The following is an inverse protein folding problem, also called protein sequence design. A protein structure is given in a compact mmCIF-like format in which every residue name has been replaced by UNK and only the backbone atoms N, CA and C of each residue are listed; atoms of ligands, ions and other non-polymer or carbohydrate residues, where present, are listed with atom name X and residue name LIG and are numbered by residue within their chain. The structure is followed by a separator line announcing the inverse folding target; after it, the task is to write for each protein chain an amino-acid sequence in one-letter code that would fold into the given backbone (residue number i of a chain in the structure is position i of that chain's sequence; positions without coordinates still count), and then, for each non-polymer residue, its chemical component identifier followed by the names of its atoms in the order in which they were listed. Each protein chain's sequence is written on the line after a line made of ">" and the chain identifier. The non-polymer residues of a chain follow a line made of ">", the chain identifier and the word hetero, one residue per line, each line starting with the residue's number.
data_IF_325252247124
#
_entry.id   IF_325252247124
#
_cell.length_a   1.000
_cell.length_b   1.000
_cell.length_c   1.000
_cell.angle_alpha   90.00
_cell.angle_beta   90.00
_cell.angle_gamma   90.00
#
_symmetry.space_group_name_H-M   'P 1'
#
loop_
_entity.id
_entity.type
_entity.pdbx_description
1 polymer ?
#
# COMPACT_ATOMS: atom_id res chain seq x y z
N UNK A 1 -30.57 2.88 -12.71
CA UNK A 1 -30.24 2.15 -11.53
C UNK A 1 -30.85 1.00 -11.26
N UNK A 2 -32.50 1.55 -11.13
CA UNK A 2 -33.77 0.11 -11.20
C UNK A 2 -33.22 -0.66 -12.16
N UNK A 3 -32.89 -0.61 -13.30
CA UNK A 3 -32.65 -2.01 -14.08
C UNK A 3 -31.74 -3.09 -13.23
N UNK A 4 -30.61 -2.63 -12.89
CA UNK A 4 -29.64 -3.48 -12.68
C UNK A 4 -29.96 -4.32 -11.31
N UNK A 5 -30.56 -3.44 -10.50
CA UNK A 5 -31.18 -3.94 -9.09
C UNK A 5 -32.10 -4.98 -9.91
N UNK A 6 -33.07 -4.69 -10.74
CA UNK A 6 -34.18 -5.79 -11.13
C UNK A 6 -33.32 -6.93 -12.31
N UNK A 7 -32.63 -6.54 -13.11
CA UNK A 7 -31.98 -7.73 -13.26
C UNK A 7 -30.72 -8.66 -12.49
N UNK A 8 -30.73 -8.51 -11.37
CA UNK A 8 -29.80 -9.38 -10.17
C UNK A 8 -30.92 -9.68 -9.22
N UNK A 9 -32.14 -8.99 -8.92
CA UNK A 9 -33.07 -9.55 -8.41
C UNK A 9 -34.03 -10.76 -9.07
N UNK A 10 -34.04 -10.43 -10.60
CA UNK A 10 -34.67 -11.65 -11.34
C UNK A 10 -33.35 -12.61 -11.66
N UNK A 11 -32.48 -12.89 -11.35
CA UNK A 11 -31.52 -13.69 -11.61
C UNK A 11 -30.69 -14.68 -10.29
N UNK A 12 -31.43 -15.02 -9.37
CA UNK A 12 -30.82 -15.69 -8.05
C UNK A 12 -30.08 -16.59 -7.80
N UNK A 13 -29.48 -17.08 -8.89
CA UNK A 13 -28.75 -17.92 -9.34
C UNK A 13 -27.29 -17.54 -10.14
N UNK A 14 -27.29 -16.00 -10.16
CA UNK A 14 -25.80 -15.48 -10.69
C UNK A 14 -25.05 -15.62 -10.11
N UNK A 15 -23.84 -16.31 -10.87
CA UNK A 15 -22.46 -16.87 -10.52
C UNK A 15 -21.09 -15.42 -10.27
N UNK A 16 -21.83 -14.66 -11.47
CA UNK A 16 -20.99 -13.74 -12.03
C UNK A 16 -21.58 -12.41 -12.22
N UNK A 17 -21.05 -11.25 -11.44
CA UNK A 17 -21.62 -9.77 -11.74
C UNK A 17 -20.51 -9.09 -12.25
N UNK A 18 -20.75 -8.56 -13.33
CA UNK A 18 -19.40 -7.53 -14.06
C UNK A 18 -20.14 -6.57 -14.22
N UNK A 19 -19.76 -5.23 -13.94
CA UNK A 19 -19.88 -3.96 -14.25
C UNK A 19 -18.65 -3.20 -15.01
N UNK A 20 -18.55 -2.77 -16.20
CA UNK A 20 -17.92 -1.99 -16.59
C UNK A 20 -17.76 -0.66 -17.27
N UNK A 21 -16.91 0.10 -17.66
CA UNK A 21 -17.74 1.03 -18.16
C UNK A 21 -18.88 2.09 -18.22
N UNK A 22 -19.69 1.85 -17.42
CA UNK A 22 -21.16 2.11 -17.59
C UNK A 22 -21.41 3.25 -16.93
N UNK A 23 -21.88 4.39 -17.64
CA UNK A 23 -22.92 5.74 -17.21
C UNK A 23 -23.99 5.31 -16.71
N UNK A 24 -24.46 6.28 -15.85
CA UNK A 24 -26.18 5.58 -15.19
C UNK A 24 -26.24 7.73 -15.41
N UNK A 25 -27.34 7.77 -16.16
CA UNK A 25 -28.39 8.82 -15.74
C UNK A 25 -28.84 9.00 -14.71
N UNK A 26 -28.91 10.12 -14.04
CA UNK A 26 -30.13 10.33 -12.83
C UNK A 26 -31.62 10.76 -13.52
N UNK A 27 -32.44 9.68 -12.94
CA UNK A 27 -33.98 10.21 -13.07
C UNK A 27 -34.16 10.66 -11.78
N UNK A 28 -34.66 12.05 -11.50
CA UNK A 28 -35.81 11.98 -10.14
C UNK A 28 -36.80 11.28 -10.48
N UNK A 29 -36.30 9.97 -9.87
CA UNK A 29 -37.38 9.12 -8.90
C UNK A 29 -37.34 8.93 -7.67
N UNK A 30 -38.58 9.25 -7.20
CA UNK A 30 -38.25 9.06 -5.50
C UNK A 30 -38.37 7.73 -4.97
N UNK A 31 -38.46 6.37 -5.56
CA UNK A 31 -38.90 5.23 -5.53
C UNK A 31 -38.34 5.22 -3.87
N UNK A 32 -38.69 3.90 -3.24
CA UNK A 32 -38.40 4.22 -2.09
C UNK A 32 -37.29 3.01 -2.65
N UNK A 33 -36.19 2.84 -1.26
CA UNK A 33 -34.79 1.98 -1.32
C UNK A 33 -35.33 0.80 -1.06
N UNK A 34 -35.07 -0.15 -1.92
CA UNK A 34 -35.24 -1.33 -1.94
C UNK A 34 -34.42 -2.25 -1.04
N UNK A 35 -35.18 -3.26 -0.47
CA UNK A 35 -34.39 -4.30 0.46
C UNK A 35 -33.21 -4.56 -0.27
N UNK A 36 -31.57 -5.22 0.47
CA UNK A 36 -30.22 -5.65 -0.11
C UNK A 36 -31.03 -6.66 -0.85
N UNK A 37 -30.86 -7.07 -1.75
CA UNK A 37 -30.28 -8.31 -2.91
C UNK A 37 -29.78 -9.61 -2.31
N UNK A 38 -30.23 -10.79 -1.78
CA UNK A 38 -28.91 -11.99 -1.70
C UNK A 38 -28.56 -12.68 -2.46
N UNK A 39 -27.38 -12.47 -3.22
CA UNK A 39 -26.88 -13.50 -4.23
C UNK A 39 -26.39 -14.45 -3.88
N UNK A 40 -27.29 -15.92 -3.41
CA UNK A 40 -26.04 -16.93 -2.73
C UNK A 40 -24.91 -17.92 -3.20
N UNK A 41 -25.13 -17.97 -4.62
CA UNK A 41 -24.64 -18.30 -5.61
C UNK A 41 -23.33 -17.54 -6.04
N UNK A 42 -23.20 -16.01 -6.05
CA UNK A 42 -22.26 -15.33 -6.35
C UNK A 42 -20.83 -15.35 -5.83
N UNK A 43 -19.98 -15.78 -7.05
CA UNK A 43 -18.99 -16.02 -6.52
C UNK A 43 -17.43 -14.90 -6.96
N UNK A 44 -18.26 -13.89 -8.06
CA UNK A 44 -17.65 -12.92 -8.64
C UNK A 44 -18.04 -11.62 -8.71
N UNK A 45 -17.43 -10.45 -8.21
CA UNK A 45 -17.86 -9.08 -8.25
C UNK A 45 -17.05 -8.57 -9.42
N UNK A 46 -16.92 -7.56 -9.98
CA UNK A 46 -16.60 -6.59 -10.62
C UNK A 46 -17.09 -5.39 -11.28
N UNK A 47 -16.71 -4.15 -10.39
CA UNK A 47 -17.36 -3.12 -10.32
C UNK A 47 -16.39 -2.05 -11.15
N UNK A 48 -15.83 -1.59 -12.10
CA UNK A 48 -14.70 -0.54 -12.60
C UNK A 48 -15.38 0.60 -13.60
N UNK A 49 -14.92 1.67 -13.07
CA UNK A 49 -14.90 2.88 -13.93
C UNK A 49 -16.34 3.34 -14.10
N UNK A 50 -17.17 3.12 -13.09
CA UNK A 50 -18.84 3.02 -13.25
C UNK A 50 -19.19 4.58 -12.94
N UNK A 51 -19.81 5.61 -13.58
CA UNK A 51 -20.11 7.04 -13.06
C UNK A 51 -21.85 7.45 -13.52
N UNK A 52 -21.73 8.49 -12.73
CA UNK A 52 -23.23 9.05 -12.98
C UNK A 52 -22.92 10.16 -14.01
N UNK A 53 -23.86 10.81 -14.92
CA UNK A 53 -24.02 11.20 -15.65
C UNK A 53 -25.10 12.12 -14.87
N UNK A 54 -24.78 13.57 -14.74
CA UNK A 54 -25.40 14.59 -14.24
C UNK A 54 -25.89 15.66 -15.29
N UNK A 55 -26.80 16.65 -15.09
CA UNK A 55 -26.25 18.03 -15.67
C UNK A 55 -25.71 18.86 -14.93
N UNK A 56 -25.21 18.92 -14.35
CA UNK A 56 -24.12 19.32 -13.16
C UNK A 56 -23.17 18.35 -13.75
N UNK A 57 -21.78 18.68 -13.89
CA UNK A 57 -20.36 17.95 -14.71
C UNK A 57 -19.88 17.75 -13.36
N UNK A 58 -20.46 18.61 -12.38
CA UNK A 58 -19.59 18.31 -11.00
C UNK A 58 -20.05 17.30 -9.66
N UNK A 59 -21.45 16.69 -9.88
CA UNK A 59 -21.54 15.64 -9.54
C UNK A 59 -21.32 14.25 -9.96
N UNK A 60 -21.49 13.34 -8.62
CA UNK A 60 -19.90 12.21 -8.68
C UNK A 60 -20.08 10.73 -9.00
N UNK A 61 -19.27 10.34 -9.74
CA UNK A 61 -18.86 8.69 -9.71
C UNK A 61 -19.14 7.82 -8.50
N UNK A 62 -19.03 8.62 -7.47
CA UNK A 62 -18.83 7.58 -5.91
C UNK A 62 -20.88 7.03 -5.71
N UNK A 63 -21.60 7.66 -6.05
CA UNK A 63 -22.83 7.11 -5.53
C UNK A 63 -23.53 6.38 -6.47
N UNK A 64 -23.12 5.78 -7.14
CA UNK A 64 -23.59 4.59 -7.97
C UNK A 64 -23.60 3.03 -7.17
N UNK A 65 -21.87 3.40 -7.43
CA UNK A 65 -21.01 2.44 -6.83
C UNK A 65 -21.05 1.74 -5.69
N UNK A 66 -21.54 2.63 -4.44
CA UNK A 66 -21.79 3.09 -3.17
C UNK A 66 -23.35 2.14 -2.44
N UNK A 67 -24.37 2.89 -3.98
CA UNK A 67 -25.44 2.55 -3.81
C UNK A 67 -25.93 0.83 -4.20
N UNK A 68 -24.48 0.37 -5.18
CA UNK A 68 -24.74 -1.18 -6.13
C UNK A 68 -24.53 -1.78 -4.88
N UNK A 69 -23.57 -1.16 -3.64
CA UNK A 69 -22.87 -2.23 -3.05
C UNK A 69 -23.69 -2.39 -1.67
N UNK A 70 -24.35 -1.43 -1.58
CA UNK A 70 -25.45 -1.24 -0.34
C UNK A 70 -26.89 -1.96 -0.54
N UNK A 71 -26.68 -2.24 -2.13
CA UNK A 71 -27.87 -3.99 -2.34
C UNK A 71 -27.38 -4.91 -2.79
N UNK A 72 -26.25 -5.10 -2.51
CA UNK A 72 -26.04 -7.01 -2.86
C UNK A 72 -25.11 -7.02 -1.36
N UNK A 73 -25.62 -8.54 -0.87
CA UNK A 73 -25.20 -9.06 0.29
C UNK A 73 -24.34 -9.83 -0.37
N UNK A 74 -23.05 -9.35 0.09
CA UNK A 74 -21.69 -10.71 -0.39
C UNK A 74 -21.92 -11.86 0.70
N UNK A 75 -21.00 -12.99 -0.31
CA UNK A 75 -21.29 -14.20 0.67
C UNK A 75 -19.50 -14.02 0.89
N UNK A 76 -18.97 -14.58 2.01
CA UNK A 76 -17.68 -15.34 2.18
C UNK A 76 -16.99 -16.19 1.30
N UNK A 77 -16.21 -15.63 0.78
CA UNK A 77 -15.73 -16.28 -0.41
C UNK A 77 -15.68 -15.86 -1.43
N UNK A 78 -16.70 -14.11 -1.93
CA UNK A 78 -17.08 -13.89 -3.03
C UNK A 78 -15.85 -13.21 -3.11
N UNK A 79 -15.31 -13.77 -4.46
CA UNK A 79 -13.63 -12.50 -5.36
C UNK A 79 -14.57 -10.79 -5.87
N UNK A 80 -14.02 -10.14 -4.80
CA UNK A 80 -14.07 -8.75 -5.09
C UNK A 80 -13.30 -7.70 -5.74
N UNK A 81 -13.81 -6.94 -6.83
CA UNK A 81 -13.04 -6.05 -7.38
C UNK A 81 -13.94 -4.76 -7.95
N UNK A 82 -13.07 -3.82 -7.17
CA UNK A 82 -13.92 -2.73 -7.16
C UNK A 82 -12.95 -1.72 -7.59
N UNK A 83 -13.12 -0.49 -8.74
CA UNK A 83 -12.13 0.45 -9.31
C UNK A 83 -13.10 1.85 -9.42
N UNK A 84 -12.96 2.70 -9.03
CA UNK A 84 -13.72 4.00 -8.69
C UNK A 84 -12.65 5.00 -8.23
N UNK A 85 -13.28 6.27 -8.81
CA UNK A 85 -12.51 7.66 -8.40
C UNK A 85 -13.84 8.18 -7.69
N UNK A 86 -13.03 8.96 -6.39
CA UNK A 86 -14.03 9.90 -5.16
C UNK A 86 -13.77 11.15 -5.66
N UNK A 87 -14.91 11.92 -5.63
CA UNK A 87 -15.44 13.58 -5.26
C UNK A 87 -15.40 13.62 -4.29
N UNK A 88 -14.74 14.74 -3.74
CA UNK A 88 -14.97 15.63 -2.75
C UNK A 88 -16.58 16.09 -2.29
N UNK A 89 -17.28 16.47 -3.69
CA UNK A 89 -18.53 17.12 -3.15
C UNK A 89 -19.06 15.99 -3.99
N UNK A 90 -19.20 14.72 -3.25
CA UNK A 90 -20.52 13.66 -3.38
C UNK A 90 -21.12 13.30 -2.33
N UNK A 91 -22.59 13.38 -2.86
CA UNK A 91 -23.45 12.75 -1.61
C UNK A 91 -23.09 11.30 -0.64
N UNK A 92 -21.94 10.88 -1.31
CA UNK A 92 -21.45 9.54 -0.04
C UNK A 92 -19.89 9.95 0.15
N UNK A 93 -19.58 10.20 1.36
CA UNK A 93 -18.51 10.64 1.85
C UNK A 93 -17.66 9.58 1.32
N UNK A 94 -16.14 9.80 1.82
CA UNK A 94 -15.20 8.41 1.54
C UNK A 94 -15.39 7.63 2.78
N UNK A 95 -15.65 7.94 4.17
CA UNK A 95 -15.52 7.07 4.99
C UNK A 95 -17.16 5.76 4.79
N UNK A 96 -18.26 6.61 4.61
CA UNK A 96 -19.41 6.06 3.97
C UNK A 96 -19.13 5.46 3.13
N UNK A 97 -18.46 5.46 1.68
CA UNK A 97 -17.73 4.83 0.67
C UNK A 97 -17.09 3.22 1.29
N UNK A 98 -16.05 3.50 2.37
CA UNK A 98 -15.34 2.85 2.66
C UNK A 98 -16.14 1.21 3.79
N UNK A 99 -17.26 2.24 4.42
CA UNK A 99 -18.24 1.14 5.07
C UNK A 99 -19.02 0.16 3.99
N UNK A 100 -19.37 0.60 2.78
CA UNK A 100 -19.99 -0.04 2.00
C UNK A 100 -19.04 -1.03 1.06
N UNK A 101 -17.83 -1.07 1.02
CA UNK A 101 -16.80 -1.71 0.26
C UNK A 101 -16.78 -3.40 1.35
N UNK A 102 -17.03 -4.27 0.75
CA UNK A 102 -16.91 -5.59 1.91
C UNK A 102 -16.09 -5.37 2.53
N UNK A 103 -15.50 -6.44 3.91
CA UNK A 103 -14.35 -6.22 4.59
C UNK A 103 -12.82 -7.11 4.09
N UNK A 104 -12.05 -6.46 3.96
CA UNK A 104 -10.97 -7.47 3.46
C UNK A 104 -10.88 -8.74 4.46
N UNK A 105 -10.93 -8.54 5.55
CA UNK A 105 -10.80 -9.77 6.83
C UNK A 105 -11.42 -10.90 6.10
N UNK A 106 -12.64 -10.74 5.45
CA UNK A 106 -13.26 -12.05 5.29
C UNK A 106 -13.36 -13.22 4.11
N UNK A 107 -12.37 -11.97 2.77
CA UNK A 107 -10.84 -12.58 2.07
C UNK A 107 -10.11 -12.97 2.68
N UNK A 108 -9.35 -12.57 3.31
CA UNK A 108 -8.18 -12.97 4.05
C UNK A 108 -8.68 -14.60 4.82
N UNK A 109 -9.90 -14.29 5.97
CA UNK A 109 -10.70 -15.01 6.71
C UNK A 109 -10.29 -16.42 5.37
N UNK A 110 -11.49 -16.12 4.31
CA UNK A 110 -11.32 -17.57 3.38
C UNK A 110 -9.96 -18.08 2.94
N UNK A 111 -9.21 -17.22 2.50
CA UNK A 111 -7.95 -17.96 2.06
C UNK A 111 -7.31 -19.24 3.29
N UNK A 112 -7.17 -18.49 4.69
CA UNK A 112 -6.94 -19.32 6.06
C UNK A 112 -7.70 -20.81 5.68
N UNK A 113 -9.07 -20.84 5.33
CA UNK A 113 -9.46 -22.30 5.02
C UNK A 113 -9.31 -23.32 4.28
N UNK A 114 -8.25 -22.98 3.24
CA UNK A 114 -8.19 -23.26 2.25
C UNK A 114 -6.73 -24.52 2.41
N UNK A 115 -6.86 -25.62 1.96
CA UNK A 115 -6.15 -26.66 2.39
C UNK A 115 -4.51 -26.26 1.73
N UNK A 116 -3.61 -26.33 3.47
CA UNK A 116 -2.63 -26.19 2.44
C UNK A 116 -1.60 -24.86 3.57
N UNK A 117 -0.45 -24.46 3.80
CA UNK A 117 0.24 -23.64 4.42
C UNK A 117 -0.32 -22.21 3.29
N UNK A 118 -1.21 -21.73 3.21
CA UNK A 118 -1.31 -20.44 2.37
C UNK A 118 -1.02 -19.49 2.99
N UNK A 119 -0.43 -18.67 2.34
CA UNK A 119 0.09 -17.41 2.36
C UNK A 119 -0.27 -16.42 1.90
N UNK A 120 -1.26 -15.12 2.03
CA UNK A 120 -2.07 -14.46 1.38
C UNK A 120 -0.39 -13.50 0.81
N UNK A 121 -0.46 -12.58 -0.43
CA UNK A 121 0.12 -11.69 -0.77
C UNK A 121 -0.45 -10.71 -0.78
N UNK A 122 -0.36 -9.64 -0.18
CA UNK A 122 -1.35 -8.33 -0.08
C UNK A 122 -0.30 -7.26 -0.47
N UNK A 123 -0.87 -6.72 -1.86
CA UNK A 123 -0.54 -5.40 -1.70
C UNK A 123 -1.67 -4.10 -1.53
N UNK A 124 -0.34 -2.70 -0.99
CA UNK A 124 -0.98 -1.62 -0.53
C UNK A 124 -0.26 -0.60 -1.18
N UNK A 125 -0.71 0.38 -1.95
CA UNK A 125 -0.12 1.19 -2.55
C UNK A 125 -1.17 2.92 -2.18
N UNK A 126 -0.28 3.60 -1.72
CA UNK A 126 -0.40 4.94 -1.27
C UNK A 126 -0.03 5.86 -1.97
N UNK A 127 -0.81 6.93 -2.80
CA UNK A 127 -0.29 8.23 -3.27
C UNK A 127 -0.62 8.43 -4.66
N UNK A 128 -0.26 9.39 -5.05
CA UNK A 128 -0.82 9.64 -6.40
C UNK A 128 -2.34 10.44 -6.59
N UNK A 129 -2.62 10.45 -5.94
CA UNK A 129 -4.40 10.67 -5.82
C UNK A 129 -4.77 9.15 -5.16
N UNK A 130 -4.08 7.99 -5.87
CA UNK A 130 -4.72 6.93 -5.58
C UNK A 130 -4.32 5.91 -4.41
N UNK A 131 -5.50 5.58 -3.82
CA UNK A 131 -5.24 4.12 -3.37
C UNK A 131 -5.55 2.79 -3.73
N UNK A 132 -4.59 1.87 -3.62
CA UNK A 132 -5.11 0.52 -3.76
C UNK A 132 -4.71 -0.27 -2.74
N UNK A 133 -5.67 -1.43 -2.40
CA UNK A 133 -5.53 -2.50 -1.45
C UNK A 133 -6.08 -3.67 -2.53
N UNK A 134 -5.22 -4.39 -2.39
CA UNK A 134 -5.13 -5.66 -2.96
C UNK A 134 -4.48 -7.08 -2.35
N UNK A 135 -5.48 -8.11 -2.23
CA UNK A 135 -4.82 -9.37 -1.96
C UNK A 135 -5.19 -10.21 -2.91
N UNK A 136 -4.25 -11.45 -3.41
CA UNK A 136 -4.17 -12.59 -4.06
C UNK A 136 -3.58 -14.12 -3.50
N UNK A 137 -3.99 -14.96 -3.73
CA UNK A 137 -3.99 -16.20 -3.64
C UNK A 137 -1.77 -16.72 -3.57
N UNK A 138 -1.11 -16.89 -3.26
CA UNK A 138 0.15 -16.84 -3.66
C UNK A 138 0.67 -18.32 -4.10
N UNK A 139 -0.73 -18.87 -4.75
CA UNK A 139 -0.58 -19.69 -5.62
C UNK A 139 -0.26 -19.48 -7.12
N UNK A 140 0.50 -21.01 -7.81
CA UNK A 140 0.94 -20.32 -9.23
C UNK A 140 0.70 -19.44 -10.25
N UNK A 141 -0.84 -19.51 -9.67
CA UNK A 141 -1.48 -18.57 -10.52
C UNK A 141 -2.17 -17.13 -9.49
N UNK A 142 -1.99 -16.08 -9.61
CA UNK A 142 -2.02 -15.36 -8.58
C UNK A 142 -3.93 -14.92 -8.91
N UNK A 143 -4.69 -16.00 -8.59
CA UNK A 143 -6.28 -14.78 -8.86
C UNK A 143 -6.16 -14.09 -7.27
N UNK A 144 -6.70 -12.64 -8.16
CA UNK A 144 -6.97 -11.07 -7.00
C UNK A 144 -8.63 -11.86 -6.71
N UNK A 145 -8.35 -12.24 -5.45
CA UNK A 145 -9.49 -12.57 -4.09
C UNK A 145 -10.16 -10.97 -3.78
N UNK A 146 -9.24 -10.09 -3.70
CA UNK A 146 -10.18 -8.86 -3.18
C UNK A 146 -9.47 -7.61 -3.82
N UNK A 147 -9.53 -6.53 -4.72
CA UNK A 147 -8.93 -5.48 -4.84
C UNK A 147 -9.89 -4.38 -4.83
N UNK A 148 -9.76 -3.38 -4.50
CA UNK A 148 -10.19 -2.11 -4.37
C UNK A 148 -8.85 -1.07 -4.91
N UNK A 149 -9.31 -0.20 -6.04
CA UNK A 149 -8.48 0.98 -6.35
C UNK A 149 -9.64 1.95 -6.34
N UNK A 150 -8.95 2.84 -5.69
CA UNK A 150 -9.83 4.04 -5.15
C UNK A 150 -8.63 5.41 -5.42
N UNK A 151 -9.27 6.32 -6.98
CA UNK A 151 -9.09 8.05 -6.84
C UNK A 151 -9.30 8.74 -6.02
N UNK A 152 -9.09 9.61 -5.19
CA UNK A 152 -9.53 10.44 -4.44
C UNK A 152 -9.80 10.30 -2.93
N UNK A 153 -9.26 8.97 -2.60
CA UNK A 153 -9.71 8.48 -1.87
C UNK A 153 -8.51 9.04 -0.19
N UNK A 154 -9.56 9.96 0.84
CA UNK A 154 -7.95 10.45 1.80
C UNK A 154 -7.69 9.56 2.05
N UNK A 155 -5.99 10.00 2.21
CA UNK A 155 -4.76 9.07 2.62
C UNK A 155 -4.57 8.42 3.87
N UNK A 156 -5.34 9.26 5.08
CA UNK A 156 -5.44 9.18 6.53
C UNK A 156 -6.94 7.90 6.43
N UNK A 157 -8.01 8.03 5.80
CA UNK A 157 -8.71 7.13 5.78
C UNK A 157 -9.02 6.12 5.11
N UNK A 158 -8.43 6.09 4.63
CA UNK A 158 -7.57 4.76 3.79
C UNK A 158 -6.37 4.05 4.83
N UNK A 159 -5.55 4.40 5.53
CA UNK A 159 -4.55 4.38 6.35
C UNK A 159 -5.37 3.47 7.33
N UNK A 160 -6.29 4.15 8.40
CA UNK A 160 -7.11 3.63 9.10
C UNK A 160 -7.74 2.34 8.82
N UNK A 161 -8.34 2.24 7.59
CA UNK A 161 -9.03 1.48 7.21
C UNK A 161 -8.07 -0.01 6.84
N UNK A 162 -7.47 0.38 6.01
CA UNK A 162 -6.00 -0.94 6.32
C UNK A 162 -5.51 -1.44 7.48
N UNK A 163 -5.18 -0.44 8.35
CA UNK A 163 -5.18 -1.02 10.04
C UNK A 163 -5.81 -1.51 10.37
N UNK A 164 -6.87 -1.36 10.40
CA UNK A 164 -8.23 -1.74 11.21
C UNK A 164 -8.38 -3.49 10.58
N UNK A 165 -8.57 -3.65 8.90
CA UNK A 165 -8.60 -4.34 8.74
C UNK A 165 -7.79 -5.37 8.99
N UNK A 166 -6.31 -5.37 8.75
CA UNK A 166 -5.53 -5.90 8.96
C UNK A 166 -4.73 -6.69 9.87
N UNK A 167 -5.73 -5.18 11.42
CA UNK A 167 -5.33 -6.21 12.85
C UNK A 167 -6.35 -6.93 12.92
N UNK A 168 -7.63 -6.68 12.15
CA UNK A 168 -8.88 -7.85 12.43
C UNK A 168 -7.84 -9.22 12.08
N UNK A 169 -7.27 -9.14 10.99
CA UNK A 169 -7.08 -10.40 10.30
C UNK A 169 -5.71 -11.39 11.08
N UNK A 170 -5.20 -10.76 11.62
CA UNK A 170 -4.25 -11.61 13.02
C UNK A 170 -3.67 -12.87 12.49
N UNK A 171 -4.88 -13.40 12.73
CA UNK A 171 -4.76 -15.52 12.46
C UNK A 171 -4.45 -15.37 10.85
N UNK A 172 -4.16 -14.65 10.18
CA UNK A 172 -3.93 -15.42 8.71
C UNK A 172 -1.94 -14.86 8.30
N UNK A 173 -1.54 -16.10 8.36
CA UNK A 173 -0.09 -15.66 7.69
C UNK A 173 -0.16 -14.82 6.36
N UNK A 174 0.54 -13.86 6.61
CA UNK A 174 0.41 -12.80 4.87
C UNK A 174 1.84 -12.29 4.72
N UNK A 175 1.83 -12.03 3.59
CA UNK A 175 3.35 -11.15 2.91
C UNK A 175 2.66 -9.63 2.30
N UNK A 176 2.83 -8.80 3.52
CA UNK A 176 2.31 -7.36 3.29
C UNK A 176 3.65 -6.39 2.37
N UNK A 177 3.24 -6.08 0.68
CA UNK A 177 3.99 -5.11 -0.01
C UNK A 177 3.22 -3.54 0.42
N UNK A 178 3.85 -2.88 0.62
CA UNK A 178 3.55 -1.33 1.11
C UNK A 178 4.63 -0.61 -0.20
N UNK A 179 3.51 -0.09 -1.33
CA UNK A 179 3.83 0.73 -1.86
C UNK A 179 3.70 2.34 -1.47
N UNK A 180 4.46 2.99 -1.58
CA UNK A 180 4.17 4.48 -1.33
C UNK A 180 4.99 5.52 -1.97
N UNK A 181 3.79 6.50 -3.01
CA UNK A 181 4.06 7.22 -4.43
C UNK A 181 3.83 8.81 -4.40
N UNK A 182 4.76 9.81 -4.20
CA UNK A 182 4.37 11.07 -4.49
C UNK A 182 3.08 10.92 -6.13
N UNK A 183 2.55 12.17 -6.12
CA UNK A 183 2.17 12.31 -7.01
C UNK A 183 2.63 13.13 -8.26
N UNK A 184 3.05 13.04 -9.44
CA UNK A 184 3.57 13.37 -10.14
C UNK A 184 2.68 14.98 -11.21
N UNK A 185 1.77 14.97 -10.96
CA UNK A 185 0.84 15.85 -11.53
C UNK A 185 0.08 16.90 -10.83
N UNK A 186 0.12 17.93 -10.06
CA UNK A 186 -0.72 18.81 -9.48
C UNK A 186 -0.19 19.48 -9.04
N UNK A 187 -1.07 21.02 -9.08
CA UNK A 187 -0.90 22.24 -8.13
C UNK A 187 -0.40 22.02 -6.56
N UNK A 188 -0.59 21.00 -5.80
CA UNK A 188 -0.71 21.00 -4.82
C UNK A 188 0.51 19.41 -4.79
N UNK A 189 1.80 20.20 -4.23
CA UNK A 189 2.79 18.78 -3.82
C UNK A 189 2.12 18.15 -2.67
N UNK A 190 1.73 16.54 -3.44
CA UNK A 190 1.30 15.48 -2.51
C UNK A 190 3.09 15.17 -2.21
N UNK A 191 3.22 15.42 -0.47
CA UNK A 191 4.35 15.16 -0.38
C UNK A 191 4.23 13.73 0.50
N UNK A 192 4.98 12.74 0.02
CA UNK A 192 5.32 11.45 1.34
C UNK A 192 5.50 11.72 2.35
N UNK A 193 4.69 11.44 2.87
CA UNK A 193 4.73 11.50 4.94
C UNK A 193 5.19 10.21 5.42
N UNK A 194 6.59 10.78 5.96
CA UNK A 194 7.09 9.04 6.79
C UNK A 194 6.69 9.27 7.91
N UNK A 195 5.71 9.72 8.74
CA UNK A 195 4.63 9.08 9.15
C UNK A 195 4.12 8.01 9.10
N UNK A 196 3.42 8.03 8.25
CA UNK A 196 2.68 6.90 7.54
C UNK A 196 3.41 5.70 7.42
N UNK A 197 4.91 5.87 7.15
CA UNK A 197 5.67 4.84 7.27
C UNK A 197 6.14 4.33 8.38
N UNK A 198 5.95 5.00 9.54
CA UNK A 198 6.65 4.75 10.83
C UNK A 198 5.14 3.82 11.42
N UNK A 199 4.16 3.98 10.65
CA UNK A 199 2.36 3.38 11.38
C UNK A 199 2.59 1.88 11.30
N UNK A 200 3.53 1.66 10.33
CA UNK A 200 3.78 -0.06 9.67
C UNK A 200 5.29 -0.40 10.32
N UNK A 201 6.02 0.15 11.15
CA UNK A 201 7.59 0.01 11.22
C UNK A 201 7.57 -1.00 12.24
N UNK A 202 6.82 -1.67 13.62
CA UNK A 202 6.92 -3.00 14.00
C UNK A 202 5.95 -4.22 13.12
N UNK A 203 5.52 -4.12 12.31
CA UNK A 203 4.82 -4.91 11.22
C UNK A 203 5.77 -6.04 10.70
N UNK A 204 5.64 -7.09 11.54
CA UNK A 204 6.76 -8.34 11.34
C UNK A 204 6.03 -8.77 9.22
N UNK A 205 4.89 -8.38 9.24
CA UNK A 205 4.27 -9.21 7.74
C UNK A 205 5.05 -8.17 6.29
N UNK A 206 5.45 -6.86 7.01
CA UNK A 206 6.39 -6.26 5.72
C UNK A 206 7.35 -6.84 4.99
N UNK A 207 7.11 -7.33 3.91
CA UNK A 207 8.14 -8.14 3.45
C UNK A 207 8.38 -7.44 1.99
N UNK A 208 8.00 -5.76 1.67
CA UNK A 208 8.54 -5.25 0.21
C UNK A 208 7.92 -3.54 1.08
N UNK A 209 8.77 -3.18 0.91
CA UNK A 209 8.69 -1.53 1.15
C UNK A 209 9.60 -0.93 -0.41
N UNK A 210 8.38 0.06 -0.87
CA UNK A 210 8.62 0.72 -1.82
C UNK A 210 8.17 2.08 -2.12
N UNK A 211 9.43 3.15 -1.94
CA UNK A 211 8.69 4.67 -1.95
C UNK A 211 9.63 5.00 -3.35
N UNK A 212 8.70 5.63 -4.04
CA UNK A 212 8.75 6.78 -5.19
C UNK A 212 8.47 7.99 -5.16
N UNK A 213 9.51 8.75 -5.31
CA UNK A 213 8.93 10.15 -5.15
C UNK A 213 8.98 10.84 -5.93
N UNK A 214 9.25 11.79 -6.38
CA UNK A 214 9.12 12.82 -7.62
C UNK A 214 10.42 14.19 -7.25
N UNK A 215 11.14 14.71 -8.22
CA UNK A 215 11.66 15.73 -8.46
C UNK A 215 11.76 16.62 -6.88
N UNK A 216 10.61 16.88 -6.41
CA UNK A 216 9.83 17.96 -5.69
C UNK A 216 9.49 17.58 -4.06
N UNK A 217 10.19 16.18 -4.50
CA UNK A 217 10.07 15.51 -2.41
C UNK A 217 11.30 16.14 -1.87
N UNK A 218 10.85 16.47 -0.78
CA UNK A 218 12.07 17.21 0.22
C UNK A 218 13.03 16.37 0.39
N UNK A 219 14.17 16.72 0.19
CA UNK A 219 15.47 15.70 0.67
C UNK A 219 15.62 15.35 2.21
N UNK A 220 14.69 15.42 3.06
CA UNK A 220 14.76 14.91 4.22
C UNK A 220 14.43 13.51 4.77
N UNK A 221 13.10 13.38 3.28
CA UNK A 221 12.06 12.27 3.35
C UNK A 221 13.29 11.14 3.21
N UNK A 222 13.82 11.88 1.99
CA UNK A 222 15.30 10.38 1.96
C UNK A 222 15.91 10.27 3.22
N UNK A 223 16.29 11.42 3.67
CA UNK A 223 17.35 11.16 4.46
C UNK A 223 16.97 10.77 6.04
N UNK A 224 15.54 10.82 6.42
CA UNK A 224 14.43 10.53 7.20
C UNK A 224 13.99 8.78 7.32
N UNK A 225 13.65 8.57 5.95
CA UNK A 225 14.16 6.96 6.01
C UNK A 225 14.94 6.09 5.81
N UNK A 226 15.79 6.86 5.47
CA UNK A 226 17.15 5.90 6.09
C UNK A 226 17.30 5.91 7.52
N UNK A 227 17.08 7.14 8.04
CA UNK A 227 17.87 6.96 9.37
C UNK A 227 16.50 6.23 10.38
N UNK A 228 14.99 6.21 9.96
CA UNK A 228 14.05 5.05 10.39
C UNK A 228 14.60 3.48 9.70
N UNK A 229 15.09 3.42 9.06
CA UNK A 229 15.74 1.74 8.69
C UNK A 229 16.70 1.49 9.27
N UNK A 230 17.92 2.27 9.27
CA UNK A 230 18.52 2.35 10.86
C UNK A 230 18.51 2.12 12.20
N UNK A 231 17.62 2.33 12.63
CA UNK A 231 17.22 3.05 13.60
C UNK A 231 16.78 1.75 14.71
N UNK A 232 17.18 0.90 15.62
CA UNK A 232 16.60 0.32 16.56
C UNK A 232 14.85 0.72 16.96
N UNK A 233 14.16 0.27 17.38
CA UNK A 233 12.75 0.83 18.13
C UNK A 233 12.27 -0.36 18.70
N UNK A 234 11.70 0.30 19.92
CA UNK A 234 11.13 -0.62 21.23
C UNK A 234 9.69 -0.97 20.75
N UNK A 235 9.43 -2.29 20.77
CA UNK A 235 8.21 -3.05 20.64
C UNK A 235 6.94 -3.10 21.80
N UNK A 236 6.25 -3.38 21.42
CA UNK A 236 5.19 -3.20 22.46
C UNK A 236 5.69 -4.22 23.94
N UNK A 237 6.46 -5.21 23.56
CA UNK A 237 6.75 -6.33 24.52
C UNK A 237 7.93 -5.85 24.98
N UNK A 238 8.41 -4.72 24.56
CA UNK A 238 9.76 -3.70 25.41
C UNK A 238 11.11 -4.51 24.69
N UNK A 239 11.13 -5.25 23.61
CA UNK A 239 12.20 -5.41 22.93
C UNK A 239 12.29 -4.15 21.56
N UNK A 240 14.23 -4.12 22.03
CA UNK A 240 14.61 -3.59 20.75
C UNK A 240 14.65 -4.37 19.30
N UNK A 241 13.90 -3.54 18.50
CA UNK A 241 13.85 -4.05 16.87
C UNK A 241 14.44 -3.61 15.70
N UNK A 242 14.51 -4.08 15.08
CA UNK A 242 14.73 -3.31 14.14
C UNK A 242 13.61 -2.95 13.02
N UNK A 243 13.09 -1.72 12.53
CA UNK A 243 12.01 -1.79 11.70
C UNK A 243 12.01 -2.46 10.51
N UNK A 244 10.13 -2.74 10.30
CA UNK A 244 9.97 -4.20 9.45
C UNK A 244 11.21 -5.09 9.33
N UNK A 245 10.91 -6.07 10.73
CA UNK A 245 12.10 -7.28 10.66
C UNK A 245 12.07 -7.98 10.29
N UNK A 246 10.99 -8.47 9.13
CA UNK A 246 10.71 -9.51 8.36
C UNK A 246 11.51 -8.31 6.32
N UNK A 247 11.58 -7.29 6.45
CA UNK A 247 11.66 -6.57 5.33
C UNK A 247 13.24 -7.06 4.41
N UNK A 248 12.37 -7.88 2.99
CA UNK A 248 12.86 -8.50 2.18
C UNK A 248 13.62 -7.42 0.93
N UNK A 249 12.74 -6.70 0.41
CA UNK A 249 12.45 -5.69 -0.38
C UNK A 249 12.98 -4.45 -0.20
N UNK A 250 13.75 -3.34 -0.42
CA UNK A 250 13.65 -2.36 -0.18
C UNK A 250 13.72 -1.71 -1.94
N UNK A 251 12.51 -1.21 -1.94
CA UNK A 251 12.35 -0.11 -3.11
C UNK A 251 12.51 1.27 -3.31
N UNK A 252 13.80 2.04 -3.89
CA UNK A 252 13.58 3.68 -3.82
C UNK A 252 14.09 4.33 -4.95
N UNK A 253 13.10 5.26 -5.58
CA UNK A 253 13.16 5.88 -6.90
C UNK A 253 12.75 7.38 -6.51
N UNK A 254 13.68 8.24 -6.88
CA UNK A 254 13.31 9.77 -7.46
C UNK A 254 12.80 10.14 -5.80
N UNK A 255 13.82 9.53 -4.89
CA UNK A 255 13.56 10.64 -3.47
C UNK A 255 15.07 10.99 -3.64
N UNK A 256 14.82 12.83 -3.46
CA UNK A 256 16.44 13.45 -2.97
C UNK A 256 16.79 13.45 -1.82
N UNK A 257 18.06 13.53 -1.68
CA UNK A 257 18.80 13.34 -0.63
C UNK A 257 19.41 11.84 -0.05
N UNK A 258 18.89 10.69 -0.87
CA UNK A 258 19.57 9.57 -0.69
C UNK A 258 21.08 9.54 -1.44
N UNK A 259 22.12 9.28 -1.12
CA UNK A 259 23.70 9.65 -1.00
C UNK A 259 23.95 7.99 -1.00
N UNK A 260 24.89 7.73 -1.60
CA UNK A 260 25.80 5.77 -1.16
C UNK A 260 26.51 5.88 -0.16
N UNK A 261 27.11 7.01 0.18
CA UNK A 261 27.64 7.03 1.40
C UNK A 261 26.36 6.91 2.48
N UNK A 262 25.27 7.33 2.58
CA UNK A 262 23.86 7.43 3.61
C UNK A 262 23.16 5.63 2.95
N UNK A 263 23.33 5.33 2.17
CA UNK A 263 22.62 3.94 2.17
C UNK A 263 23.43 2.70 2.83
N UNK A 264 24.98 3.15 2.60
CA UNK A 264 25.92 1.89 3.18
C UNK A 264 25.96 2.36 4.83
N UNK A 265 25.87 3.45 5.28
CA UNK A 265 25.64 3.75 6.77
C UNK A 265 24.31 2.67 7.08
N UNK A 266 22.99 3.22 6.34
CA UNK A 266 21.89 2.15 6.68
C UNK A 266 22.09 1.26 7.18
N UNK A 267 22.55 0.42 5.60
CA UNK A 267 22.61 -1.20 5.50
C UNK A 267 23.78 -1.48 6.71
N UNK A 268 24.84 -1.08 7.15
CA UNK A 268 26.02 -1.30 7.73
C UNK A 268 25.06 -1.34 9.63
N UNK A 269 24.84 0.02 9.64
CA UNK A 269 23.79 -0.40 10.95
C UNK A 269 22.69 -1.21 10.93
N UNK A 270 21.92 -1.71 10.36
CA UNK A 270 21.09 -2.48 9.73
C UNK A 270 21.28 -3.90 10.68
N UNK A 271 22.48 -4.53 9.96
CA UNK A 271 23.16 -5.35 9.98
C UNK A 271 24.14 -5.56 11.17
N UNK A 272 24.45 -4.28 11.80
CA UNK A 272 25.60 -4.40 13.13
C UNK A 272 25.59 -5.73 13.52
N UNK A 273 26.39 -6.19 14.42
CA UNK A 273 26.27 -7.42 15.42
C UNK A 273 25.54 -6.40 16.43
N UNK A 274 25.24 -6.87 16.99
CA UNK A 274 24.17 -6.36 18.53
C UNK A 274 25.49 -5.96 19.39
N UNK A 275 25.32 -5.08 20.00
CA UNK A 275 26.18 -4.60 21.26
C UNK A 275 26.45 -5.59 22.70
N UNK A 276 27.32 -5.38 23.11
CA UNK A 276 27.94 -6.09 24.37
C UNK A 276 26.55 -5.35 25.54
N UNK A 277 26.17 -4.77 25.82
CA UNK A 277 24.76 -4.04 26.14
C UNK A 277 23.40 -4.65 25.61
N UNK A 278 23.17 -4.79 24.14
CA UNK A 278 22.19 -4.83 23.44
C UNK A 278 21.94 -6.92 23.64
N UNK A 279 23.45 -7.44 23.10
CA UNK A 279 23.20 -8.92 23.36
C UNK A 279 21.81 -9.96 24.54
N UNK A 280 21.81 -9.19 25.18
CA UNK A 280 20.73 -9.10 26.38
C UNK A 280 18.91 -9.10 26.26
N UNK A 281 18.94 -8.63 24.92
CA UNK A 281 17.34 -8.09 23.96
C UNK A 281 17.32 -8.44 23.17
N UNK A 282 18.28 -8.46 22.25
CA UNK A 282 18.42 -8.78 20.65
C UNK A 282 17.82 -10.03 19.88
N UNK A 283 16.23 -10.32 19.99
CA UNK A 283 16.16 -11.61 19.27
C UNK A 283 16.35 -11.87 17.72
N UNK A 284 16.12 -11.24 17.07
CA UNK A 284 15.82 -11.18 15.71
C UNK A 284 17.22 -10.61 15.05
N UNK A 285 18.24 -11.16 14.42
CA UNK A 285 18.95 -11.02 13.26
C UNK A 285 17.84 -10.49 11.95
N UNK A 286 18.30 -9.76 11.53
CA UNK A 286 17.33 -8.92 10.05
C UNK A 286 17.20 -9.89 9.08
N UNK A 287 16.41 -9.97 8.24
CA UNK A 287 16.44 -10.74 7.04
C UNK A 287 17.31 -10.40 5.94
N UNK A 288 17.69 -11.38 5.49
CA UNK A 288 18.82 -10.90 3.83
C UNK A 288 17.95 -9.87 3.19
N UNK A 289 18.15 -8.87 2.87
CA UNK A 289 17.70 -8.16 2.23
C UNK A 289 18.28 -7.40 0.78
N UNK A 290 17.64 -7.17 0.31
CA UNK A 290 17.51 -7.18 -1.53
C UNK A 290 17.40 -5.62 -2.16
N UNK A 291 17.83 -4.71 -2.53
CA UNK A 291 17.73 -3.15 -2.78
C UNK A 291 17.52 -3.04 -4.44
N UNK A 292 16.31 -2.41 -4.67
CA UNK A 292 15.78 -1.79 -5.47
C UNK A 292 16.11 -0.56 -5.66
N UNK A 293 16.87 -0.06 -6.36
CA UNK A 293 17.22 1.56 -6.67
C UNK A 293 16.96 1.68 -8.11
N UNK A 294 16.12 3.07 -8.03
CA UNK A 294 15.36 3.33 -9.07
C UNK A 294 16.15 4.81 -9.76
N UNK A 295 15.51 5.52 -10.92
CA UNK A 295 16.07 6.73 -11.05
C UNK A 295 16.10 7.55 -9.97
N UNK A 296 17.32 8.68 -9.87
CA UNK A 296 18.26 9.50 -9.03
C UNK A 296 18.11 9.21 -7.24
N UNK A 297 18.29 7.76 -7.47
CA UNK A 297 19.10 6.97 -6.22
C UNK A 297 20.19 5.93 -6.10
N UNK A 298 20.69 6.14 -8.11
CA UNK A 298 21.60 5.19 -8.20
C UNK A 298 22.92 5.96 -8.96
N UNK A 299 22.93 7.37 -8.60
CA UNK A 299 23.94 7.65 -9.52
C UNK A 299 25.28 7.60 -8.71
N UNK A 300 25.74 6.98 -7.56
CA UNK A 300 26.25 6.72 -6.67
C UNK A 300 27.34 5.83 -7.50
N UNK A 301 29.09 5.86 -7.01
CA UNK A 301 29.67 5.14 -7.86
C UNK A 301 29.46 3.81 -7.08
N UNK A 302 30.50 2.76 -8.59
CA UNK A 302 30.70 1.84 -8.38
C UNK A 302 31.31 0.99 -6.80
N UNK A 303 32.31 1.59 -6.35
CA UNK A 303 32.51 1.74 -5.27
C UNK A 303 31.90 1.84 -3.87
N UNK A 304 30.44 2.34 -4.11
CA UNK A 304 29.51 2.42 -3.07
C UNK A 304 28.42 0.99 -3.02
N UNK A 305 28.09 0.41 -4.73
CA UNK A 305 27.81 -0.62 -4.66
C UNK A 305 28.23 -2.15 -4.20
N UNK A 306 30.10 -1.86 -4.58
CA UNK A 306 30.66 -3.04 -4.12
C UNK A 306 30.63 -3.39 -2.61
N UNK A 307 31.05 -1.94 -1.89
CA UNK A 307 31.03 -1.79 -0.34
C UNK A 307 29.63 -2.66 0.58
N UNK A 308 28.42 -1.99 -0.03
CA UNK A 308 27.11 -2.42 0.16
C UNK A 308 26.86 -3.62 -0.24
N UNK A 309 27.03 -4.37 -1.03
CA UNK A 309 26.99 -5.89 -1.65
C UNK A 309 28.34 -6.59 -0.41
N UNK A 310 29.28 -6.30 0.08
CA UNK A 310 29.85 -6.78 1.50
C UNK A 310 29.65 -7.02 2.63
N UNK A 311 28.12 -6.02 2.88
CA UNK A 311 27.67 -5.86 3.80
C UNK A 311 27.41 -7.74 4.29
N UNK A 312 27.42 -8.31 5.18
CA UNK A 312 26.80 -9.60 5.84
C UNK A 312 25.32 -9.16 5.61
N UNK A 313 23.90 -10.11 5.14
CA UNK A 313 22.95 -9.63 5.08
C UNK A 313 22.20 -9.15 3.67
N UNK A 314 23.00 -8.37 3.07
CA UNK A 314 22.49 -7.69 1.61
C UNK A 314 22.64 -8.90 0.47
N UNK A 315 21.59 -9.52 -0.02
CA UNK A 315 21.85 -10.24 -1.34
C UNK A 315 22.21 -9.63 -2.45
N UNK A 316 21.76 -8.80 -2.39
CA UNK A 316 22.03 -7.91 -4.10
C UNK A 316 21.36 -6.69 -4.66
N UNK A 317 21.92 -5.69 -5.15
CA UNK A 317 21.41 -5.15 -5.18
C UNK A 317 20.78 -4.74 -7.01
N UNK A 318 19.33 -4.07 -7.52
CA UNK A 318 19.13 -4.11 -8.38
C UNK A 318 19.01 -2.45 -8.68
N UNK A 319 19.20 -1.91 -10.24
CA UNK A 319 20.00 -0.60 -10.45
C UNK A 319 19.36 -0.37 -11.90
N UNK A 320 18.24 0.19 -11.88
CA UNK A 320 17.07 0.05 -13.48
C UNK A 320 15.91 -0.03 -12.99
N UNK A 321 15.36 0.10 -14.46
CA UNK A 321 13.57 0.60 -14.60
C UNK A 321 12.93 -0.86 -14.47
N UNK A 322 13.43 -1.91 -13.67
CA UNK A 322 13.00 -3.24 -13.57
C UNK A 322 11.95 -3.05 -12.02
N UNK A 323 11.01 -2.01 -12.17
CA UNK A 323 9.91 -2.54 -11.44
C UNK A 323 9.10 -1.99 -12.90
N UNK A 324 7.78 -3.08 -12.57
CA UNK A 324 6.87 -2.50 -14.10
C UNK A 324 6.39 -0.68 -14.18
N UNK A 325 6.09 0.12 -13.18
CA UNK A 325 5.51 0.87 -12.69
C UNK A 325 6.57 2.32 -13.13
N UNK A 326 7.88 2.20 -13.39
CA UNK A 326 8.39 3.13 -13.31
C UNK A 326 9.50 3.84 -14.66
N UNK A 327 9.27 4.07 -15.84
CA UNK A 327 9.43 4.57 -16.60
C UNK A 327 9.76 6.31 -16.54
N UNK A 328 10.38 7.06 -17.16
CA UNK A 328 10.73 8.15 -17.08
C UNK A 328 11.17 8.71 -15.66
N UNK A 329 12.41 10.27 -15.24
CA UNK A 329 12.94 11.04 -15.80
C UNK A 329 14.21 11.18 -16.14
N UNK A 330 15.43 11.49 -16.51
CA UNK A 330 16.88 12.14 -16.18
C UNK A 330 16.86 12.57 -15.43
N UNK A 331 18.10 13.19 -14.75
CA UNK A 331 19.04 14.22 -14.05
C UNK A 331 19.16 15.69 -14.07
N UNK A 332 19.40 16.40 -12.72
CA UNK A 332 20.06 17.31 -12.55
C UNK A 332 20.73 17.13 -11.51
N UNK A 333 21.99 17.78 -10.75
CA UNK A 333 22.07 17.95 -9.39
C UNK A 333 23.19 19.22 -9.20
N UNK A 334 22.49 19.66 -8.00
CA UNK A 334 23.60 20.62 -6.98
C UNK A 334 24.00 20.49 -6.08
N UNK A 335 25.63 20.45 -5.91
CA UNK A 335 26.50 20.58 -4.63
C UNK A 335 25.42 21.08 -3.60
N UNK A 336 25.33 20.71 -2.28
CA UNK A 336 25.36 21.56 -0.88
C UNK A 336 26.22 21.20 -0.29
N UNK A 337 26.50 21.50 0.31
CA UNK A 337 27.73 21.14 2.32
C UNK A 337 26.98 19.82 3.14
N UNK A 338 27.77 18.86 3.31
CA UNK A 338 27.31 17.70 3.67
C UNK A 338 27.21 17.99 5.16
N UNK A 339 25.98 17.81 6.42
CA UNK A 339 26.23 17.32 7.06
C UNK A 339 27.13 15.66 7.76
N UNK A 340 27.66 15.91 8.66
CA UNK A 340 28.18 14.70 9.44
C UNK A 340 27.07 13.48 9.62
N UNK A 341 27.35 12.09 8.92
CA UNK A 341 26.04 11.57 9.32
C UNK A 341 27.24 9.91 9.31
N UNK A 342 26.68 9.13 9.95
CA UNK A 342 25.42 8.86 11.25
C UNK A 342 26.36 10.39 12.60
N UNK A 343 25.13 10.30 12.81
CA UNK A 343 24.83 11.15 14.27
C UNK A 343 25.53 10.16 15.16
N UNK A 344 26.75 11.03 16.12
CA UNK A 344 26.74 10.04 17.61
C UNK A 344 25.56 9.57 17.94
N UNK A 345 25.99 8.42 18.30
CA UNK A 345 24.85 7.59 19.11
C UNK A 345 24.56 8.20 20.73
N UNK A 346 23.67 9.40 20.94
CA UNK A 346 23.47 9.68 22.25
C UNK A 346 22.90 9.22 23.00
N UNK A 347 23.03 8.31 23.95
CA UNK A 347 22.88 7.65 25.02
C UNK A 347 22.62 8.40 26.02
N UNK A 348 21.45 9.43 26.00
CA UNK A 348 21.69 10.70 27.26
C UNK A 348 20.88 12.24 26.58
N UNK A 349 19.14 11.78 27.23
CA UNK A 349 18.78 12.84 27.97
C UNK A 349 17.23 12.23 27.86
N UNK A 350 16.73 11.34 28.58
CA UNK A 350 15.09 11.88 28.96
C UNK A 350 15.18 12.95 29.83
#
# INVERSE_FOLDING_TARGET
>A
MGAILGILATNPYLEVFRLSNVRFALYPEHDPIPAPISLDHLTQVTLMDITQATEDPFSGSNVVIGYILQRIRFRTGTAFTVRTKLKTNASLTPEEFINVVPSPVEALAYLSLADGPQRADVDVKFGGNGFLFRIQDGLQSPSIVFSADVDGLPEQVAKEWVVESLRQASTTPMDLRLYFTSNECGSEPSSISLEEIFHFQLWESVVDLTLTGNPQTPPDVGRDLLRLLSTPCMSEDGIMVMPFPKLQHLGISVVPGIKGKYMLAMVQARFAPPGPTEAASHSVVPVPLMLHCGNGVGAWGRSYQDKILAVPGVKGIKTGVSHPALRLARSSSPTVSEPDWPPPYDFGRY
#
